data_IF_912255921368
#
_entry.id   IF_912255921368
#
_cell.length_a   1.000
_cell.length_b   1.000
_cell.length_c   1.000
_cell.angle_alpha   90.00
_cell.angle_beta   90.00
_cell.angle_gamma   90.00
#
_symmetry.space_group_name_H-M   'P 1'
#
loop_
_entity.id
_entity.type
_entity.pdbx_description
1 polymer ?
#
# COMPACT_ATOMS: atom_id res chain seq x y z
N UNK A 1 9.33 20.47 4.16
CA UNK A 1 10.36 19.60 2.71
C UNK A 1 11.18 18.55 3.26
N UNK A 2 10.35 17.31 4.31
CA UNK A 2 11.59 16.19 4.81
C UNK A 2 12.13 15.59 4.25
N UNK A 3 12.57 15.47 3.77
CA UNK A 3 13.71 14.63 2.67
C UNK A 3 13.65 12.80 3.25
N UNK A 4 12.85 12.12 2.55
CA UNK A 4 12.98 10.47 2.62
C UNK A 4 15.15 10.51 3.14
N UNK A 5 15.31 10.13 4.39
CA UNK A 5 16.19 9.66 4.81
C UNK A 5 16.57 8.05 4.72
N UNK A 6 17.74 7.37 4.28
CA UNK A 6 17.89 6.08 4.41
C UNK A 6 17.82 5.65 5.49
N UNK A 7 16.81 5.12 6.39
CA UNK A 7 17.12 4.84 7.83
C UNK A 7 17.56 3.94 8.01
N UNK A 8 18.88 3.78 7.98
CA UNK A 8 19.62 2.42 8.79
C UNK A 8 19.22 2.21 10.10
N UNK A 9 18.36 1.10 9.89
CA UNK A 9 17.92 0.61 11.45
C UNK A 9 18.94 -0.40 11.69
N UNK A 10 19.68 -0.63 12.63
CA UNK A 10 20.56 -1.68 13.37
C UNK A 10 19.22 -2.40 13.51
N UNK A 11 19.12 -3.26 13.82
CA UNK A 11 18.01 -4.42 14.70
C UNK A 11 18.70 -5.24 15.35
N UNK A 12 18.94 -4.68 16.89
CA UNK A 12 19.12 -6.40 17.90
C UNK A 12 17.54 -6.84 18.88
N UNK A 13 17.14 -7.78 18.44
CA UNK A 13 17.00 -9.08 18.80
C UNK A 13 15.25 -8.81 20.10
N UNK A 14 14.48 -9.54 19.47
CA UNK A 14 13.48 -10.40 20.42
C UNK A 14 12.70 -9.72 20.82
N UNK A 15 11.34 -9.65 20.79
CA UNK A 15 10.68 -10.26 21.67
C UNK A 15 9.47 -11.10 20.66
N UNK A 16 8.84 -12.54 21.41
CA UNK A 16 8.05 -13.10 20.60
C UNK A 16 6.76 -12.70 20.92
N UNK A 17 5.91 -12.26 20.22
CA UNK A 17 4.58 -12.47 20.84
C UNK A 17 3.64 -13.52 20.13
N UNK A 18 2.57 -13.94 19.89
CA UNK A 18 1.84 -15.25 19.71
C UNK A 18 0.41 -14.70 19.39
N UNK A 19 0.25 -14.12 18.35
CA UNK A 19 -1.21 -14.05 17.78
C UNK A 19 -1.20 -14.42 16.28
N UNK A 20 -1.64 -15.60 15.82
CA UNK A 20 -1.99 -16.25 14.69
C UNK A 20 -3.33 -16.00 14.55
N UNK A 21 -3.55 -14.52 13.62
CA UNK A 21 -4.75 -14.16 12.84
C UNK A 21 -4.49 -14.36 11.84
N UNK A 22 -5.17 -15.76 11.22
CA UNK A 22 -4.81 -15.71 9.86
C UNK A 22 -6.04 -15.14 8.92
N UNK A 23 -5.72 -14.96 7.42
CA UNK A 23 -6.53 -14.55 6.60
C UNK A 23 -5.51 -13.61 5.55
N UNK A 24 -4.83 -13.04 4.51
CA UNK A 24 -5.60 -13.75 3.09
C UNK A 24 -4.75 -14.67 2.65
N UNK A 25 -5.48 -16.03 1.53
CA UNK A 25 -4.40 -16.58 1.10
C UNK A 25 -4.87 -15.95 0.09
N UNK A 26 -4.04 -15.62 -1.27
CA UNK A 26 -3.05 -15.22 -2.31
C UNK A 26 -4.46 -15.53 -3.15
N UNK A 27 -5.23 -14.56 -3.90
CA UNK A 27 -5.10 -14.04 -5.13
C UNK A 27 -3.84 -13.61 -5.79
N UNK A 28 -4.16 -14.89 -6.67
CA UNK A 28 -2.93 -14.53 -7.38
C UNK A 28 -3.36 -13.39 -8.63
N UNK A 29 -1.84 -12.52 -7.99
CA UNK A 29 -1.16 -11.45 -8.74
C UNK A 29 0.39 -11.59 -8.92
N UNK A 30 0.83 -12.50 -9.64
CA UNK A 30 2.43 -12.95 -9.61
C UNK A 30 3.40 -11.62 -9.72
N UNK A 31 3.65 -11.44 -8.18
CA UNK A 31 4.77 -10.19 -8.51
C UNK A 31 4.18 -8.70 -7.37
N UNK A 32 3.00 -8.88 -7.71
CA UNK A 32 2.38 -7.68 -6.49
C UNK A 32 1.60 -8.09 -5.48
N UNK A 33 1.73 -7.67 -4.04
CA UNK A 33 1.08 -7.81 -2.88
C UNK A 33 -0.01 -6.42 -2.82
N UNK A 34 -0.95 -6.67 -1.86
CA UNK A 34 -2.10 -5.93 -2.17
C UNK A 34 -2.42 -6.17 -0.30
N UNK A 35 -2.69 -4.73 0.11
CA UNK A 35 -2.82 -4.38 1.32
C UNK A 35 -3.92 -3.62 1.74
N UNK A 36 -5.10 -3.74 2.61
CA UNK A 36 -6.35 -3.32 2.39
C UNK A 36 -6.16 -2.56 4.26
N UNK A 37 -6.81 -1.42 3.69
CA UNK A 37 -7.36 -0.39 4.94
C UNK A 37 -6.25 0.00 5.45
N UNK A 38 -6.34 1.41 6.14
CA UNK A 38 -5.25 2.51 6.40
C UNK A 38 -4.26 1.88 7.54
N UNK A 39 -4.14 1.25 8.46
CA UNK A 39 -3.28 0.63 9.50
C UNK A 39 -2.09 -0.63 8.83
N UNK A 40 -2.73 -1.61 8.21
CA UNK A 40 -1.81 -2.19 7.64
C UNK A 40 -0.96 -1.96 5.95
N UNK A 41 -1.53 -0.41 5.68
CA UNK A 41 -0.69 0.15 4.34
C UNK A 41 0.09 1.04 5.10
N UNK A 42 0.19 2.04 6.18
CA UNK A 42 1.01 2.52 7.19
C UNK A 42 2.27 1.56 7.55
N UNK A 43 2.12 0.15 8.16
CA UNK A 43 2.74 -0.83 8.71
C UNK A 43 3.80 -1.00 7.34
N UNK A 44 3.05 -1.33 6.32
CA UNK A 44 3.55 -1.65 4.47
C UNK A 44 5.31 -0.75 4.48
N UNK A 45 4.21 0.87 4.33
CA UNK A 45 4.98 1.91 3.99
C UNK A 45 6.07 2.33 5.22
N UNK A 46 6.15 2.03 6.78
CA UNK A 46 6.95 1.86 7.25
C UNK A 46 8.13 0.80 6.87
N UNK A 47 7.96 0.05 6.20
CA UNK A 47 8.97 -1.75 6.53
C UNK A 47 9.61 -1.06 4.69
N UNK A 48 9.09 -0.55 4.06
CA UNK A 48 9.81 -0.57 2.80
C UNK A 48 10.47 0.52 2.84
N UNK A 49 10.48 1.46 3.94
CA UNK A 49 10.96 2.69 3.88
C UNK A 49 11.09 3.81 2.18
N UNK A 50 11.95 4.60 2.07
CA UNK A 50 11.87 5.26 0.77
C UNK A 50 11.91 4.15 -0.87
N UNK A 51 11.63 2.64 -0.69
CA UNK A 51 11.63 1.52 -1.51
C UNK A 51 9.72 1.39 -2.29
N UNK A 52 9.08 2.92 -2.82
CA UNK A 52 7.94 2.32 -3.10
C UNK A 52 7.64 2.79 -4.82
N UNK A 53 9.01 2.42 -5.42
CA UNK A 53 8.81 2.62 -6.93
C UNK A 53 7.62 1.67 -7.39
N UNK A 54 6.85 1.71 -7.93
CA UNK A 54 5.66 0.93 -9.16
C UNK A 54 4.64 0.63 -7.73
N UNK A 55 4.84 1.50 -7.12
CA UNK A 55 3.48 1.18 -5.97
C UNK A 55 2.40 1.78 -6.55
N UNK A 56 1.04 1.57 -6.29
CA UNK A 56 0.05 2.37 -5.93
C UNK A 56 -1.06 2.57 -5.32
N UNK A 57 -1.48 3.61 -4.81
CA UNK A 57 -2.42 3.55 -3.57
C UNK A 57 -3.57 3.67 -4.46
N UNK A 58 -4.56 3.12 -3.75
CA UNK A 58 -6.12 3.11 -4.15
C UNK A 58 -6.90 3.93 -2.85
N UNK A 59 -7.92 5.33 -2.80
CA UNK A 59 -8.45 5.93 -1.72
C UNK A 59 -10.33 5.86 -2.44
N UNK A 60 -10.94 5.46 -1.78
CA UNK A 60 -12.31 5.43 -2.12
C UNK A 60 -13.09 6.61 -2.67
N UNK A 61 -13.58 7.09 -3.53
CA UNK A 61 -14.27 8.45 -3.33
C UNK A 61 -15.64 8.70 -2.26
N UNK A 62 -16.27 7.29 -2.47
CA UNK A 62 -17.71 7.01 -1.77
C UNK A 62 -18.07 7.05 -0.35
N UNK A 63 -17.36 7.07 0.19
CA UNK A 63 -17.67 7.13 1.76
C UNK A 63 -17.84 8.24 2.49
N UNK A 64 -18.71 7.96 3.02
CA UNK A 64 -19.07 9.21 3.96
C UNK A 64 -18.12 9.54 5.22
N UNK A 65 -17.28 10.23 5.49
CA UNK A 65 -15.92 10.31 6.52
C UNK A 65 -16.57 11.13 7.76
N UNK A 66 -15.96 10.98 8.73
CA UNK A 66 -16.10 12.39 9.71
C UNK A 66 -14.59 13.07 9.05
N UNK A 67 -14.27 14.40 9.57
CA UNK A 67 -13.35 15.41 9.71
C UNK A 67 -11.84 14.49 10.05
N UNK A 68 -12.15 13.77 11.16
CA UNK A 68 -10.87 12.71 11.59
C UNK A 68 -10.08 11.89 10.05
N UNK A 69 -11.30 10.89 9.88
CA UNK A 69 -11.02 10.43 9.01
C UNK A 69 -10.48 10.85 7.34
N UNK A 70 -11.45 11.93 7.42
CA UNK A 70 -10.89 13.16 6.28
C UNK A 70 -9.72 13.48 6.39
N UNK A 71 -9.38 13.61 7.35
CA UNK A 71 -7.82 14.15 7.62
C UNK A 71 -6.73 13.15 7.50
N UNK A 72 -7.39 12.22 8.23
CA UNK A 72 -6.46 11.17 7.81
C UNK A 72 -6.35 10.75 6.24
N UNK A 73 -7.13 10.42 5.76
CA UNK A 73 -7.14 10.29 3.89
C UNK A 73 -6.35 11.43 3.37
N UNK A 74 -6.34 12.78 3.95
CA UNK A 74 -5.41 13.46 2.78
C UNK A 74 -4.12 13.52 3.44
N UNK A 75 -3.60 12.97 4.57
CA UNK A 75 -2.59 12.97 4.94
C UNK A 75 -1.93 11.71 4.63
N UNK A 76 -2.88 11.00 3.94
CA UNK A 76 -1.96 9.16 3.63
C UNK A 76 -1.48 10.03 2.06
N UNK A 77 -2.65 10.74 1.20
CA UNK A 77 -2.79 10.80 0.24
C UNK A 77 -1.23 11.80 -0.41
N UNK A 78 -0.85 12.60 0.36
CA UNK A 78 -0.07 13.54 0.09
C UNK A 78 1.13 12.92 0.40
N UNK A 79 1.38 11.99 1.73
CA UNK A 79 2.53 11.24 1.63
C UNK A 79 2.98 10.22 0.48
N UNK A 80 1.44 9.07 0.02
CA UNK A 80 2.02 8.66 -0.84
C UNK A 80 2.48 9.79 -1.92
N UNK A 81 1.80 10.61 -2.40
CA UNK A 81 2.27 11.62 -3.86
C UNK A 81 4.09 12.02 -3.35
N UNK A 82 4.34 12.33 -2.13
CA UNK A 82 5.44 12.50 -1.61
C UNK A 82 6.25 12.06 -1.82
N UNK A 83 6.11 10.49 -1.52
CA UNK A 83 7.31 9.62 -1.95
C UNK A 83 7.72 8.67 -3.18
N UNK A 84 6.47 9.28 -4.18
CA UNK A 84 6.51 8.89 -5.88
C UNK A 84 5.82 7.77 -5.79
N UNK A 85 4.46 7.31 -5.02
CA UNK A 85 3.63 6.48 -4.94
C UNK A 85 2.35 7.45 -6.00
N UNK A 86 1.61 6.32 -6.62
CA UNK A 86 0.60 7.15 -7.63
C UNK A 86 -0.80 6.94 -6.50
N UNK A 87 -1.16 7.78 -6.41
CA UNK A 87 -2.90 7.41 -5.95
C UNK A 87 -3.61 8.09 -6.62
N UNK A 88 -4.85 6.96 -6.75
CA UNK A 88 -5.92 6.84 -7.40
C UNK A 88 -7.10 6.95 -6.87
N UNK A 89 -8.47 7.73 -7.29
CA UNK A 89 -9.77 7.35 -6.64
C UNK A 89 -10.19 6.49 -7.08
N UNK A 90 -10.69 5.73 -6.58
CA UNK A 90 -11.87 3.85 -7.32
C UNK A 90 -13.22 4.05 -6.34
N UNK A 91 -14.20 3.54 -6.53
CA UNK A 91 -15.39 2.78 -5.90
C UNK A 91 -15.25 2.46 -5.26
N UNK A 92 -15.75 2.78 -3.84
CA UNK A 92 -15.52 1.35 -2.62
C UNK A 92 -16.15 -0.11 -2.76
N UNK A 93 -17.25 0.08 -4.15
CA UNK A 93 -17.85 -1.30 -4.44
C UNK A 93 -16.56 -2.33 -5.33
N UNK A 94 -15.81 -1.18 -6.06
CA UNK A 94 -14.88 -1.47 -6.83
C UNK A 94 -13.34 -2.32 -5.85
N UNK A 95 -13.29 -1.34 -5.15
CA UNK A 95 -12.19 -1.66 -3.82
C UNK A 95 -12.98 -3.49 -3.20
N UNK A 96 -13.69 -3.06 -2.69
CA UNK A 96 -14.47 -4.67 -2.57
C UNK A 96 -14.47 -5.89 -2.86
N UNK A 97 -14.95 -5.83 -4.11
CA UNK A 97 -15.03 -6.88 -5.33
C UNK A 97 -13.94 -7.90 -5.30
N UNK A 98 -13.11 -6.86 -5.94
CA UNK A 98 -11.36 -6.96 -6.80
C UNK A 98 -10.40 -6.79 -5.92
N UNK A 99 -10.03 -6.19 -4.89
CA UNK A 99 -9.46 -6.29 -4.18
C UNK A 99 -9.02 -6.81 -2.95
N UNK A 100 -10.15 -6.58 -1.58
CA UNK A 100 -10.17 -6.91 -0.19
C UNK A 100 -11.82 -7.66 -0.26
N UNK A 101 -12.15 -8.78 -0.90
CA UNK A 101 -13.18 -9.19 -0.69
C UNK A 101 -13.34 -9.91 0.99
N UNK A 102 -14.48 -9.66 1.21
CA UNK A 102 -14.49 -9.63 2.90
C UNK A 102 -13.69 -8.48 3.98
N UNK A 103 -12.99 -7.61 3.04
CA UNK A 103 -11.92 -6.70 4.08
C UNK A 103 -13.19 -5.90 5.06
N UNK A 104 -13.34 -5.38 6.56
CA UNK A 104 -13.65 -5.08 7.29
C UNK A 104 -12.88 -3.52 7.07
N UNK A 105 -11.98 -2.93 6.81
CA UNK A 105 -11.04 -1.67 6.44
C UNK A 105 -11.32 -1.21 5.01
N UNK A 106 -11.91 -0.54 4.73
CA UNK A 106 -11.85 -0.29 2.50
C UNK A 106 -11.41 1.50 2.47
N UNK A 107 -10.41 1.72 3.94
CA UNK A 107 -10.55 3.36 3.86
C UNK A 107 -8.74 3.17 3.16
N UNK A 108 -8.60 2.88 2.54
CA UNK A 108 -7.41 2.56 1.07
C UNK A 108 -6.57 1.52 0.81
N UNK A 109 -6.50 1.04 -0.14
CA UNK A 109 -5.75 -0.17 -0.48
C UNK A 109 -4.22 0.39 -1.66
N UNK A 110 -3.26 -0.58 -1.11
CA UNK A 110 -2.31 -0.63 -1.18
C UNK A 110 -1.57 -1.56 -2.57
N UNK A 111 -1.17 -1.29 -3.76
CA UNK A 111 -0.72 -2.06 -4.48
C UNK A 111 0.61 -2.11 -4.68
N UNK A 112 1.38 -3.45 -4.13
CA UNK A 112 2.53 -2.96 -4.12
C UNK A 112 3.62 -3.57 -5.14
N UNK A 113 4.40 -3.60 -5.92
CA UNK A 113 5.26 -4.48 -7.25
C UNK A 113 6.63 -5.23 -6.36
N UNK A 114 6.45 -6.17 -6.11
CA UNK A 114 7.61 -7.02 -5.34
C UNK A 114 8.34 -7.47 -6.55
N UNK A 115 7.95 -7.34 -7.87
CA UNK A 115 9.29 -7.39 -8.85
C UNK A 115 9.66 -6.54 -9.35
N UNK A 116 11.25 -6.94 -8.83
CA UNK A 116 12.42 -6.07 -9.23
C UNK A 116 12.67 -6.91 -11.50
N UNK A 117 11.43 -7.72 -11.22
CA UNK A 117 11.42 -7.65 -12.85
C UNK A 117 10.35 -7.10 -13.73
N UNK A 118 10.54 -6.15 -13.86
CA UNK A 118 10.46 -5.34 -15.60
C UNK A 118 10.93 -6.46 -16.64
N UNK A 119 10.21 -6.97 -17.64
CA UNK A 119 10.68 -7.39 -18.49
C UNK A 119 10.83 -6.19 -19.39
N UNK A 120 12.18 -6.67 -19.38
CA UNK A 120 12.64 -5.26 -20.11
C UNK A 120 11.97 -5.28 -21.49
N UNK A 121 11.37 -3.98 -21.69
CA UNK A 121 10.43 -3.90 -22.84
C UNK A 121 11.64 -4.28 -24.38
N UNK A 122 11.35 -5.10 -25.03
CA UNK A 122 12.39 -5.54 -26.13
C UNK A 122 12.39 -4.40 -26.72
N UNK A 123 14.15 -4.01 -26.79
CA UNK A 123 14.86 -3.04 -27.70
C UNK A 123 13.94 -3.04 -29.10
N UNK A 124 13.06 -1.88 -29.25
CA UNK A 124 13.02 -1.95 -30.88
C UNK A 124 14.37 -1.85 -31.45
N UNK A 125 14.50 -2.88 -32.50
CA UNK A 125 15.18 -3.20 -33.28
C UNK A 125 15.09 -1.37 -34.46
N UNK A 126 16.44 -1.02 -34.44
CA UNK A 126 16.29 0.24 -35.31
C UNK A 126 15.90 0.62 -36.53
#
# INVERSE_FOLDING_TARGET
MTRCQPQSYHAQTTMTDSGKSSWCEESRCYGSTVTCGMLPTLRELASRGCNSRGSVCLVPYDVEMDAASHLQMTLLEAYCREIGIQVLSVSKETIQLHLCPGGTDLSCVLISNNDSYFPKLPKLPK
#
